data_IF_038625505741
#
_entry.id   IF_038625505741
#
_cell.length_a   1.000
_cell.length_b   1.000
_cell.length_c   1.000
_cell.angle_alpha   90.00
_cell.angle_beta   90.00
_cell.angle_gamma   90.00
#
_symmetry.space_group_name_H-M   'P 1'
#
loop_
_entity.id
_entity.type
_entity.pdbx_description
1 polymer ?
#
# COMPACT_ATOMS: atom_id res chain seq x y z
N UNK A 1 -45.16 20.60 -21.10
CA UNK A 1 -44.09 19.88 -21.54
C UNK A 1 -43.23 19.57 -19.98
N UNK A 2 -43.18 18.48 -19.85
CA UNK A 2 -42.57 17.24 -18.73
C UNK A 2 -40.91 17.27 -19.09
N UNK A 3 -40.33 18.32 -18.17
CA UNK A 3 -38.84 18.38 -17.80
C UNK A 3 -38.06 16.94 -17.71
N UNK A 4 -37.39 16.63 -18.68
CA UNK A 4 -36.52 15.52 -18.64
C UNK A 4 -35.89 15.02 -17.15
N UNK A 5 -36.11 14.68 -16.78
CA UNK A 5 -35.44 14.14 -15.39
C UNK A 5 -34.03 14.09 -15.20
N UNK A 6 -33.91 14.39 -14.18
CA UNK A 6 -32.10 14.53 -13.39
C UNK A 6 -31.50 13.44 -13.85
N UNK A 7 -30.05 12.96 -14.04
CA UNK A 7 -29.13 11.87 -13.84
C UNK A 7 -29.51 11.31 -12.40
N UNK A 8 -29.30 11.66 -11.43
CA UNK A 8 -29.17 11.72 -10.05
C UNK A 8 -31.12 11.05 -9.57
N UNK A 9 -31.52 11.25 -10.27
CA UNK A 9 -33.29 10.63 -9.92
C UNK A 9 -33.20 9.42 -10.37
N UNK A 10 -32.30 9.04 -11.48
CA UNK A 10 -32.37 7.52 -11.75
C UNK A 10 -31.75 6.54 -11.07
N UNK A 11 -30.54 7.24 -9.87
CA UNK A 11 -30.24 6.05 -9.14
C UNK A 11 -30.38 6.47 -7.40
N UNK A 12 -31.52 7.17 -7.23
CA UNK A 12 -32.32 7.40 -5.84
C UNK A 12 -32.41 6.40 -5.03
N UNK A 13 -32.45 5.13 -5.83
CA UNK A 13 -33.47 3.93 -5.20
C UNK A 13 -31.70 3.06 -5.27
N UNK A 14 -30.56 3.22 -5.54
CA UNK A 14 -29.46 2.59 -5.81
C UNK A 14 -29.17 3.49 -4.28
N UNK A 15 -28.96 4.84 -4.04
CA UNK A 15 -28.50 5.22 -3.04
C UNK A 15 -29.70 5.36 -1.52
N UNK A 16 -30.53 5.54 -1.82
CA UNK A 16 -31.55 5.11 -0.63
C UNK A 16 -31.17 3.64 -0.04
N UNK A 17 -30.80 2.45 -0.90
CA UNK A 17 -30.11 1.47 -0.52
C UNK A 17 -28.94 1.18 0.35
N UNK A 18 -27.57 1.70 -0.51
CA UNK A 18 -26.69 1.97 0.83
C UNK A 18 -27.18 2.99 1.45
N UNK A 19 -27.68 3.53 1.56
CA UNK A 19 -27.83 4.56 2.54
C UNK A 19 -28.43 4.23 4.10
N UNK A 20 -29.11 3.08 3.76
CA UNK A 20 -29.94 2.41 4.87
C UNK A 20 -29.05 1.39 5.27
N UNK A 21 -27.97 0.95 4.64
CA UNK A 21 -27.05 -0.48 5.47
C UNK A 21 -25.92 0.48 5.79
N UNK A 22 -25.63 1.83 5.41
CA UNK A 22 -25.33 2.60 6.36
C UNK A 22 -24.71 3.52 7.13
N UNK A 23 -26.66 3.80 7.40
CA UNK A 23 -27.35 3.58 8.51
C UNK A 23 -27.39 2.59 9.74
N UNK A 24 -27.15 1.30 9.28
CA UNK A 24 -27.74 0.53 10.50
C UNK A 24 -26.24 -0.02 11.22
N UNK A 25 -26.58 -0.74 12.68
CA UNK A 25 -25.24 -0.87 13.65
C UNK A 25 -24.30 -1.76 12.90
N UNK A 26 -23.13 -1.74 12.64
CA UNK A 26 -22.26 -2.74 11.90
C UNK A 26 -21.92 -3.73 12.46
N UNK A 27 -22.16 -3.94 14.18
CA UNK A 27 -22.30 -5.16 14.41
C UNK A 27 -24.05 -6.08 14.27
N UNK A 28 -24.88 -5.39 14.21
CA UNK A 28 -26.72 -6.04 14.11
C UNK A 28 -26.60 -6.74 13.61
N UNK A 29 -27.12 -7.90 13.46
CA UNK A 29 -27.47 -9.10 12.15
C UNK A 29 -28.00 -8.66 11.64
N UNK A 30 -28.03 -8.49 9.80
CA UNK A 30 -28.92 -8.29 8.91
C UNK A 30 -29.61 -9.62 8.15
N UNK A 31 -30.93 -9.28 8.27
CA UNK A 31 -31.94 -10.60 7.29
C UNK A 31 -31.17 -10.73 5.93
N UNK A 32 -30.30 -10.09 5.09
CA UNK A 32 -29.22 -10.32 4.11
C UNK A 32 -28.23 -10.68 4.08
N UNK A 33 -27.86 -11.49 3.53
CA UNK A 33 -26.30 -11.67 3.10
C UNK A 33 -25.57 -10.59 2.36
N UNK A 34 -24.03 -10.47 2.62
CA UNK A 34 -23.32 -9.81 2.19
C UNK A 34 -23.19 -9.69 0.45
N UNK A 35 -23.51 -11.52 0.00
CA UNK A 35 -23.39 -11.60 -1.18
C UNK A 35 -24.98 -11.17 -1.82
N UNK A 36 -26.13 -11.16 -1.13
CA UNK A 36 -27.39 -10.76 -2.05
C UNK A 36 -27.93 -8.97 -1.46
N UNK A 37 -27.08 -8.69 -0.85
CA UNK A 37 -26.79 -6.89 -1.11
C UNK A 37 -25.94 -6.56 -1.86
N UNK A 38 -24.92 -7.26 -2.36
CA UNK A 38 -24.51 -7.01 -3.77
C UNK A 38 -25.04 -7.51 -5.06
N UNK A 39 -25.68 -8.38 -5.12
CA UNK A 39 -26.27 -8.58 -5.82
C UNK A 39 -27.80 -7.73 -6.38
N UNK A 40 -28.46 -7.38 -4.92
CA UNK A 40 -29.18 -5.97 -4.97
C UNK A 40 -28.85 -5.08 -5.45
N UNK A 41 -27.91 -4.49 -5.09
CA UNK A 41 -26.90 -3.01 -5.55
C UNK A 41 -26.91 -3.24 -7.19
N UNK A 42 -26.41 -4.40 -7.41
CA UNK A 42 -25.88 -4.42 -9.07
C UNK A 42 -27.07 -4.24 -9.81
N UNK A 43 -28.23 -5.09 -9.17
CA UNK A 43 -29.47 -4.97 -10.22
C UNK A 43 -30.22 -3.59 -9.65
N UNK A 44 -30.13 -2.95 -8.99
CA UNK A 44 -30.71 -1.47 -9.04
C UNK A 44 -30.06 -0.31 -9.85
N UNK A 45 -28.63 -0.70 -9.58
CA UNK A 45 -27.54 0.26 -11.00
C UNK A 45 -28.25 -0.51 -12.30
N UNK A 46 -27.80 -1.14 -12.70
CA UNK A 46 -28.20 -2.24 -14.22
C UNK A 46 -29.92 -1.36 -14.54
N UNK A 47 -30.82 -1.51 -13.29
CA UNK A 47 -31.88 -0.78 -13.56
C UNK A 47 -32.08 0.98 -14.04
N UNK A 48 -31.21 1.34 -13.64
CA UNK A 48 -31.14 2.56 -13.40
C UNK A 48 -30.27 3.44 -14.78
N UNK A 49 -28.69 2.29 -14.71
CA UNK A 49 -28.44 2.56 -16.38
C UNK A 49 -29.37 2.79 -17.66
N UNK A 50 -30.25 1.34 -17.53
CA UNK A 50 -31.20 1.29 -18.36
C UNK A 50 -32.44 2.23 -18.92
N UNK A 51 -32.82 2.69 -17.73
CA UNK A 51 -33.94 3.52 -17.63
C UNK A 51 -33.19 5.16 -18.06
N UNK A 52 -31.85 5.59 -17.37
CA UNK A 52 -31.11 6.63 -17.92
C UNK A 52 -31.20 6.67 -19.52
N UNK A 53 -30.36 5.40 -19.78
CA UNK A 53 -30.24 5.93 -21.46
C UNK A 53 -31.51 5.47 -21.83
N UNK A 54 -33.00 5.46 -21.89
CA UNK A 54 -33.72 5.19 -22.10
C UNK A 54 -34.32 6.39 -22.16
N UNK A 55 -34.14 7.23 -21.44
CA UNK A 55 -34.25 8.70 -21.32
C UNK A 55 -33.50 10.07 -22.06
N UNK A 56 -32.51 9.28 -23.08
CA UNK A 56 -31.11 9.89 -23.39
C UNK A 56 -30.00 10.39 -22.97
N UNK A 57 -29.99 10.23 -21.84
CA UNK A 57 -28.65 10.26 -21.20
C UNK A 57 -27.53 9.42 -21.56
N UNK A 58 -26.02 10.49 -21.65
CA UNK A 58 -25.27 9.70 -22.50
C UNK A 58 -24.37 8.44 -21.97
N UNK A 59 -24.17 7.51 -22.68
CA UNK A 59 -23.33 6.29 -22.16
C UNK A 59 -22.20 6.45 -21.04
N UNK A 60 -21.26 7.62 -21.84
CA UNK A 60 -20.43 8.32 -20.82
C UNK A 60 -20.83 8.58 -19.42
N UNK A 61 -21.47 9.45 -19.29
CA UNK A 61 -21.91 9.99 -18.48
C UNK A 61 -23.04 8.85 -16.93
N UNK A 62 -23.71 8.21 -17.35
CA UNK A 62 -24.01 6.46 -17.32
C UNK A 62 -23.16 5.65 -16.80
N UNK A 63 -22.20 4.98 -17.19
CA UNK A 63 -20.88 4.63 -16.80
C UNK A 63 -20.38 5.24 -15.95
N UNK A 64 -19.65 6.43 -15.85
CA UNK A 64 -19.15 7.22 -14.78
C UNK A 64 -20.31 7.39 -13.83
N UNK A 65 -21.65 7.71 -13.62
CA UNK A 65 -22.10 7.36 -12.32
C UNK A 65 -22.28 5.89 -11.94
N UNK A 66 -22.31 5.22 -12.69
CA UNK A 66 -22.48 3.37 -12.10
C UNK A 66 -21.23 3.20 -11.60
N UNK A 67 -19.79 4.16 -11.98
CA UNK A 67 -18.63 3.61 -11.38
C UNK A 67 -18.91 4.32 -10.06
N UNK A 68 -18.75 5.17 -10.09
CA UNK A 68 -18.98 6.14 -8.73
C UNK A 68 -19.85 5.79 -7.60
N UNK A 69 -20.99 5.58 -7.87
CA UNK A 69 -21.91 4.65 -6.91
C UNK A 69 -21.60 3.15 -6.86
N UNK A 70 -20.58 2.85 -7.73
CA UNK A 70 -20.14 1.31 -7.33
C UNK A 70 -19.02 1.61 -6.08
N UNK A 71 -17.85 2.53 -6.39
CA UNK A 71 -17.11 3.10 -5.18
C UNK A 71 -17.45 3.02 -3.95
N UNK A 72 -18.26 4.19 -4.01
CA UNK A 72 -19.18 4.51 -2.83
C UNK A 72 -20.30 3.37 -2.15
N UNK A 73 -20.55 2.61 -2.98
CA UNK A 73 -21.14 1.57 -2.14
C UNK A 73 -20.23 0.33 -1.40
N UNK A 74 -19.04 -0.02 -2.68
CA UNK A 74 -17.55 -0.89 -1.65
C UNK A 74 -17.36 -0.44 -0.73
N UNK A 75 -17.02 0.65 -0.39
CA UNK A 75 -16.56 1.13 0.69
C UNK A 75 -17.91 1.60 2.23
N UNK A 76 -19.10 1.72 1.64
CA UNK A 76 -20.41 1.36 2.67
C UNK A 76 -20.55 -0.55 3.05
N UNK A 77 -20.26 -1.00 2.11
CA UNK A 77 -20.02 -2.90 1.96
C UNK A 77 -18.65 -2.90 3.23
N UNK A 78 -17.72 -2.17 2.87
CA UNK A 78 -16.49 -2.49 3.60
C UNK A 78 -16.26 -2.13 4.78
N UNK A 79 -17.51 -1.45 5.46
CA UNK A 79 -17.83 -1.16 7.16
C UNK A 79 -18.06 -2.00 7.67
N UNK A 80 -19.17 -2.70 7.00
CA UNK A 80 -19.57 -4.21 7.58
C UNK A 80 -18.41 -5.48 7.95
N UNK A 81 -18.50 -5.76 9.14
CA UNK A 81 -17.40 -6.83 9.57
C UNK A 81 -17.92 -8.17 9.41
N UNK A 82 -19.36 -8.43 9.76
CA UNK A 82 -20.10 -9.58 9.28
C UNK A 82 -20.58 -9.59 7.79
N UNK A 83 -20.41 -9.11 6.93
CA UNK A 83 -19.86 -9.32 5.03
C UNK A 83 -19.00 -10.42 4.97
N UNK A 84 -18.85 -11.65 5.95
CA UNK A 84 -17.23 -12.38 5.73
C UNK A 84 -17.77 -12.87 4.33
N UNK A 85 -18.79 -13.27 3.94
CA UNK A 85 -19.08 -14.09 2.96
C UNK A 85 -19.50 -13.01 1.15
N UNK A 86 -19.35 -12.06 1.41
CA UNK A 86 -19.00 -11.59 0.31
C UNK A 86 -18.32 -12.15 -0.78
N UNK A 87 -18.28 -12.02 -2.28
CA UNK A 87 -17.73 -12.68 -2.84
C UNK A 87 -16.32 -11.90 -3.11
N UNK A 88 -16.35 -11.01 -3.85
CA UNK A 88 -15.71 -9.22 -4.20
C UNK A 88 -16.35 -8.68 -4.58
N UNK A 89 -15.96 -7.49 -4.08
CA UNK A 89 -16.14 -5.27 -4.65
C UNK A 89 -16.48 -5.50 -5.68
N UNK A 90 -17.59 -4.75 -5.74
CA UNK A 90 -18.48 -4.40 -7.02
C UNK A 90 -17.44 -3.84 -8.06
N UNK A 91 -16.75 -3.28 -7.26
CA UNK A 91 -15.63 -2.57 -8.09
C UNK A 91 -15.25 -3.45 -8.89
N UNK A 92 -14.54 -4.47 -8.50
CA UNK A 92 -13.85 -5.27 -9.18
C UNK A 92 -14.46 -6.74 -10.26
N UNK A 93 -15.78 -6.86 -9.34
CA UNK A 93 -16.74 -7.68 -10.18
C UNK A 93 -17.41 -6.66 -11.67
N UNK A 94 -17.55 -5.71 -11.84
CA UNK A 94 -18.39 -4.68 -12.49
C UNK A 94 -17.63 -3.80 -13.36
N UNK A 95 -16.15 -3.31 -12.80
CA UNK A 95 -15.24 -2.48 -13.78
C UNK A 95 -13.97 -3.05 -13.73
N UNK A 96 -13.48 -4.30 -13.01
CA UNK A 96 -12.70 -5.05 -13.11
C UNK A 96 -11.59 -3.78 -12.45
N UNK A 97 -11.97 -2.99 -11.75
CA UNK A 97 -10.96 -1.84 -10.68
C UNK A 97 -10.85 -2.69 -9.37
N UNK A 98 -9.64 -1.86 -8.35
CA UNK A 98 -9.36 -2.25 -7.16
C UNK A 98 -9.38 -0.92 -6.25
N UNK A 99 -9.12 0.23 -6.86
CA UNK A 99 -8.58 1.61 -6.67
C UNK A 99 -10.03 2.13 -6.90
N UNK A 100 -10.98 2.10 -7.07
CA UNK A 100 -12.42 2.74 -7.04
C UNK A 100 -12.30 3.63 -6.24
N UNK A 101 -11.72 4.10 -5.33
CA UNK A 101 -11.53 5.14 -3.87
C UNK A 101 -10.77 5.87 -4.52
N UNK A 102 -9.89 5.99 -5.36
CA UNK A 102 -8.99 6.86 -6.33
C UNK A 102 -9.56 7.41 -8.03
N UNK A 103 -9.92 6.10 -8.43
CA UNK A 103 -10.12 6.58 -9.56
C UNK A 103 -11.54 7.71 -9.77
N UNK A 104 -12.64 7.40 -8.87
CA UNK A 104 -13.63 8.50 -8.74
C UNK A 104 -13.25 9.56 -8.75
N UNK A 105 -11.93 9.97 -7.52
CA UNK A 105 -11.62 11.74 -7.87
C UNK A 105 -10.81 11.92 -8.98
N UNK A 106 -10.30 11.19 -9.55
CA UNK A 106 -9.70 11.01 -11.26
C UNK A 106 -11.35 11.76 -11.90
N UNK A 107 -12.01 10.71 -11.83
CA UNK A 107 -13.43 10.85 -12.92
C UNK A 107 -14.09 12.49 -12.61
N UNK A 108 -13.92 12.34 -11.17
CA UNK A 108 -14.55 13.80 -10.93
C UNK A 108 -13.68 15.07 -11.03
N UNK A 109 -12.65 15.04 -11.21
CA UNK A 109 -11.49 16.03 -11.82
C UNK A 109 -11.43 16.50 -13.27
N UNK A 110 -11.71 15.24 -13.83
CA UNK A 110 -12.45 15.06 -15.29
C UNK A 110 -12.93 16.24 -16.10
N UNK A 111 -14.39 15.99 -15.36
CA UNK A 111 -15.76 16.51 -15.53
C UNK A 111 -15.84 17.95 -16.12
N UNK A 112 -16.05 18.36 -17.56
CA UNK A 112 -16.77 19.23 -18.05
C UNK A 112 -17.45 20.28 -17.52
N UNK A 113 -17.55 20.98 -17.81
CA UNK A 113 -18.16 22.35 -17.14
C UNK A 113 -19.94 22.09 -17.60
N UNK A 114 -19.99 21.53 -19.05
CA UNK A 114 -21.27 21.03 -19.70
C UNK A 114 -21.78 19.72 -18.67
N UNK A 115 -21.31 18.82 -17.84
CA UNK A 115 -21.49 17.66 -17.17
C UNK A 115 -22.16 18.16 -15.77
N UNK A 116 -22.89 18.70 -15.72
CA UNK A 116 -23.25 19.11 -14.41
C UNK A 116 -24.29 18.36 -13.50
N UNK A 117 -25.01 17.38 -14.41
CA UNK A 117 -25.66 16.75 -13.85
C UNK A 117 -24.62 15.70 -12.84
N UNK A 118 -23.84 14.82 -14.01
CA UNK A 118 -22.96 14.03 -13.54
C UNK A 118 -22.03 14.50 -11.97
N UNK A 119 -21.67 15.97 -12.54
CA UNK A 119 -21.26 16.71 -11.03
C UNK A 119 -21.87 16.35 -9.69
N UNK A 120 -23.23 16.89 -9.78
CA UNK A 120 -24.35 16.42 -9.00
C UNK A 120 -24.38 15.49 -8.31
N UNK A 121 -23.82 14.16 -8.91
CA UNK A 121 -24.10 12.57 -8.49
C UNK A 121 -22.52 12.53 -7.45
N UNK A 122 -21.78 12.65 -8.22
CA UNK A 122 -20.47 12.42 -7.70
C UNK A 122 -20.41 13.70 -6.19
N UNK A 123 -20.90 15.01 -6.29
CA UNK A 123 -21.00 15.41 -4.78
C UNK A 123 -22.19 14.96 -3.79
N UNK A 124 -23.18 14.28 -4.15
CA UNK A 124 -23.86 14.00 -3.54
C UNK A 124 -23.43 12.91 -2.59
N UNK A 125 -22.60 12.05 -3.36
CA UNK A 125 -21.86 10.77 -2.86
C UNK A 125 -20.86 11.52 -2.05
N UNK A 126 -19.74 12.52 -2.21
CA UNK A 126 -18.81 12.95 -1.17
C UNK A 126 -19.71 13.47 0.34
N UNK A 127 -21.20 14.24 0.12
CA UNK A 127 -21.60 14.79 0.59
C UNK A 127 -22.52 13.72 2.01
N UNK A 128 -22.83 12.56 1.25
CA UNK A 128 -23.32 11.13 2.13
C UNK A 128 -22.22 10.62 3.09
N UNK A 129 -20.83 10.75 2.91
CA UNK A 129 -19.59 10.61 3.39
C UNK A 129 -19.08 9.40 3.11
N UNK A 130 -18.95 9.49 1.37
CA UNK A 130 -18.07 9.04 0.68
C UNK A 130 -16.51 9.65 1.37
N UNK A 131 -15.51 8.66 1.52
CA UNK A 131 -14.00 8.90 1.72
C UNK A 131 -13.08 9.02 0.79
N UNK A 132 -12.96 7.86 0.28
CA UNK A 132 -12.33 7.41 -1.31
C UNK A 132 -10.88 7.14 -0.31
N UNK A 133 -10.06 7.52 -1.19
CA UNK A 133 -8.57 8.11 -1.61
C UNK A 133 -8.39 8.52 0.16
N UNK A 134 -9.22 9.89 0.48
CA UNK A 134 -9.01 10.75 1.68
C UNK A 134 -9.40 10.07 3.22
N UNK A 135 -9.39 8.77 3.65
CA UNK A 135 -10.08 8.02 4.52
C UNK A 135 -9.10 8.38 5.98
N UNK A 136 -7.82 9.08 5.41
CA UNK A 136 -6.97 9.70 7.16
C UNK A 136 -7.76 10.61 6.95
N UNK A 137 -8.62 11.84 6.26
CA UNK A 137 -8.64 13.14 7.18
C UNK A 137 -9.98 12.63 8.19
N UNK A 138 -9.37 13.31 9.22
CA UNK A 138 -10.55 13.28 10.25
C UNK A 138 -11.69 14.01 9.98
N UNK A 139 -12.79 13.81 10.41
CA UNK A 139 -14.22 14.50 10.36
C UNK A 139 -14.07 15.98 10.72
N UNK A 140 -12.78 16.31 11.17
CA UNK A 140 -13.20 17.82 11.22
C UNK A 140 -13.65 18.81 10.82
N UNK A 141 -13.93 18.48 9.40
CA UNK A 141 -14.50 19.68 7.91
C UNK A 141 -13.32 20.34 7.52
N UNK A 142 -11.93 20.15 8.13
CA UNK A 142 -10.61 20.53 7.17
C UNK A 142 -10.16 19.24 6.84
N UNK A 143 -9.65 19.55 5.12
CA UNK A 143 -9.10 18.97 4.65
C UNK A 143 -9.03 19.19 3.16
N UNK A 144 -8.57 18.35 2.55
CA UNK A 144 -8.71 18.40 0.80
C UNK A 144 -10.16 17.65 0.16
N UNK A 145 -10.53 16.90 0.92
CA UNK A 145 -12.27 16.02 0.25
C UNK A 145 -13.24 17.58 1.36
N UNK A 146 -12.67 18.60 1.98
CA UNK A 146 -13.80 19.96 2.14
C UNK A 146 -13.57 20.52 1.23
N UNK A 147 -12.57 20.59 0.88
CA UNK A 147 -12.18 21.77 -0.68
C UNK A 147 -12.77 20.85 -1.51
N UNK A 148 -12.69 20.18 -1.96
CA UNK A 148 -13.05 19.58 -3.14
C UNK A 148 -14.73 19.54 -3.06
N UNK A 149 -15.43 19.46 -1.53
CA UNK A 149 -16.63 19.40 -1.60
C UNK A 149 -17.00 21.01 -1.51
N UNK A 150 -16.05 21.43 -1.47
CA UNK A 150 -16.70 23.37 -1.78
C UNK A 150 -16.52 23.51 -3.06
N UNK A 151 -15.76 23.59 -4.12
CA UNK A 151 -15.25 23.66 -5.32
C UNK A 151 -16.34 22.81 -5.90
N UNK A 152 -16.72 22.34 -6.08
CA UNK A 152 -17.56 21.32 -6.56
C UNK A 152 -18.87 21.81 -6.34
N UNK A 153 -19.04 22.03 -5.35
CA UNK A 153 -20.94 23.09 -4.61
C UNK A 153 -20.99 24.16 -5.58
N UNK A 154 -19.91 25.14 -5.86
CA UNK A 154 -20.03 25.97 -6.65
C UNK A 154 -20.38 26.16 -8.06
N UNK A 155 -19.98 24.59 -8.90
CA UNK A 155 -20.18 24.53 -9.73
C UNK A 155 -21.43 23.47 -9.91
N UNK A 156 -22.91 23.35 -9.12
CA UNK A 156 -24.22 22.76 -9.15
C UNK A 156 -24.70 23.14 -9.84
N UNK A 157 -25.78 23.01 -11.01
CA UNK A 157 -26.82 22.90 -11.87
C UNK A 157 -27.68 23.67 -11.08
N UNK A 158 -27.78 22.94 -9.48
CA UNK A 158 -28.74 23.68 -8.54
C UNK A 158 -28.22 24.48 -7.29
N UNK A 159 -28.33 25.52 -7.05
CA UNK A 159 -28.06 26.19 -5.73
C UNK A 159 -28.75 24.82 -4.60
N UNK A 160 -27.20 24.88 -3.36
CA UNK A 160 -27.86 23.47 -2.77
C UNK A 160 -28.59 24.45 -1.69
N UNK A 161 -30.09 23.29 -1.32
CA UNK A 161 -30.96 23.78 -0.60
C UNK A 161 -30.25 23.94 0.75
N UNK A 162 -30.02 25.20 1.59
CA UNK A 162 -29.65 25.29 2.88
C UNK A 162 -31.10 24.43 3.69
N UNK A 163 -30.58 23.02 4.01
CA UNK A 163 -31.63 22.35 4.88
C UNK A 163 -30.47 23.31 5.81
N UNK A 164 -30.99 24.28 6.71
CA UNK A 164 -30.69 24.44 7.81
C UNK A 164 -31.32 23.91 9.02
N UNK A 165 -31.35 22.47 8.89
CA UNK A 165 -31.69 21.66 9.86
C UNK A 165 -30.85 21.92 11.05
N UNK A 166 -31.74 22.74 11.99
CA UNK A 166 -31.37 23.23 13.27
C UNK A 166 -31.05 21.43 13.99
N UNK A 167 -29.62 21.28 14.16
CA UNK A 167 -29.39 20.04 15.29
C UNK A 167 -30.12 20.32 16.00
N UNK A 168 -30.82 19.78 17.00
CA UNK A 168 -31.28 20.11 18.13
C UNK A 168 -30.40 19.42 19.32
N UNK A 169 -29.55 20.08 19.76
CA UNK A 169 -28.81 19.35 21.08
C UNK A 169 -29.36 18.66 21.74
N UNK A 170 -29.87 17.41 21.82
CA UNK A 170 -31.18 16.93 22.49
C UNK A 170 -30.60 16.32 23.89
N UNK A 171 -28.89 16.76 24.33
CA UNK A 171 -28.73 16.82 25.41
C UNK A 171 -27.27 16.93 25.60
N UNK A 172 -27.31 17.67 26.91
CA UNK A 172 -25.91 18.20 26.88
C UNK A 172 -24.52 16.87 27.20
N UNK A 173 -23.56 17.07 27.19
CA UNK A 173 -22.39 16.25 27.52
C UNK A 173 -22.36 16.19 28.69
N UNK A 174 -22.97 14.95 29.71
CA UNK A 174 -22.42 15.10 31.29
C UNK A 174 -21.45 14.84 31.98
N UNK A 175 -19.94 15.21 31.43
CA UNK A 175 -18.56 15.19 31.83
C UNK A 175 -17.62 16.09 31.55
N UNK A 176 -17.90 17.42 31.95
CA UNK A 176 -16.21 18.30 32.47
C UNK A 176 -16.47 18.27 33.78
N UNK A 177 -15.09 17.20 34.16
CA UNK A 177 -14.92 17.01 35.56
C UNK A 177 -13.75 18.10 35.67
N UNK A 178 -13.48 19.09 36.88
CA UNK A 178 -12.61 19.95 37.20
C UNK A 178 -11.37 18.70 37.91
N UNK A 179 -10.33 19.32 37.06
CA UNK A 179 -9.16 18.49 38.04
C UNK A 179 -8.84 18.77 39.43
N UNK A 180 -8.30 17.80 40.17
CA UNK A 180 -7.98 18.19 41.36
C UNK A 180 -6.32 18.42 41.40
N UNK A 181 -5.94 19.22 42.57
CA UNK A 181 -4.36 19.48 42.74
C UNK A 181 -3.26 18.16 42.78
N UNK A 182 -1.91 18.50 43.06
CA UNK A 182 -1.47 17.06 43.21
C UNK A 182 -0.78 17.14 44.12
N UNK A 183 -0.53 16.13 45.16
CA UNK A 183 0.00 16.39 46.50
C UNK A 183 1.40 15.84 46.53
N UNK A 184 2.11 16.27 47.06
CA UNK A 184 3.86 16.31 47.69
C UNK A 184 4.05 14.73 48.46
N UNK A 185 5.24 14.50 48.38
CA UNK A 185 5.82 13.17 48.74
C UNK A 185 6.41 13.34 49.84
N UNK A 186 6.64 11.61 50.49
CA UNK A 186 6.42 11.21 51.80
C UNK A 186 7.40 10.20 52.07
N UNK A 187 8.78 10.62 52.39
CA UNK A 187 9.57 9.54 52.66
C UNK A 187 9.49 9.04 53.96
N UNK A 188 10.49 7.45 53.52
CA UNK A 188 10.82 6.61 54.34
C UNK A 188 10.73 6.86 55.99
N UNK A 189 10.59 6.07 56.66
CA UNK A 189 11.65 4.83 57.81
C UNK A 189 10.86 3.66 58.26
N UNK A 190 11.20 2.55 57.55
CA UNK A 190 11.63 1.25 58.29
C UNK A 190 11.75 0.63 60.01
N UNK A 191 10.95 -0.15 59.79
CA UNK A 191 11.77 -1.62 60.44
C UNK A 191 10.68 -2.49 61.17
N UNK A 192 10.63 -3.46 60.82
CA UNK A 192 11.42 -4.83 61.45
C UNK A 192 10.79 -5.88 62.34
N UNK A 193 9.99 -7.29 62.37
CA UNK A 193 11.08 -8.43 62.45
C UNK A 193 9.98 -9.62 62.00
N UNK A 194 10.53 -10.79 61.44
CA UNK A 194 11.45 -11.24 61.86
C UNK A 194 11.64 -13.08 60.71
N UNK A 195 12.70 -13.55 61.47
CA UNK A 195 13.66 -14.06 60.17
C UNK A 195 13.35 -15.59 60.12
N UNK A 196 13.81 -15.99 58.81
CA UNK A 196 13.73 -17.63 58.90
C UNK A 196 14.64 -17.97 57.66
N UNK A 197 15.11 -16.78 56.35
CA UNK A 197 15.58 -17.42 55.17
C UNK A 197 17.06 -17.78 55.20
N UNK A 198 17.65 -17.11 55.85
CA UNK A 198 19.00 -17.13 56.26
C UNK A 198 20.26 -18.36 56.47
N UNK A 199 19.62 -19.73 56.55
CA UNK A 199 20.27 -21.11 56.78
C UNK A 199 20.19 -21.71 55.25
N UNK A 200 19.23 -21.64 54.79
CA UNK A 200 19.20 -22.52 53.00
C UNK A 200 20.06 -21.77 52.44
N UNK A 201 20.65 -20.46 52.75
CA UNK A 201 21.59 -20.28 51.25
C UNK A 201 22.75 -20.52 51.52
N UNK A 202 23.27 -20.73 52.59
CA UNK A 202 24.67 -21.64 52.62
C UNK A 202 25.08 -22.36 52.59
N UNK A 203 24.21 -23.46 51.73
CA UNK A 203 24.79 -24.98 51.36
C UNK A 203 24.63 -25.09 49.82
N UNK A 204 23.23 -24.43 49.01
CA UNK A 204 23.10 -24.17 47.95
C UNK A 204 24.10 -23.73 47.13
N UNK A 205 24.53 -22.85 47.64
CA UNK A 205 25.34 -21.78 46.36
C UNK A 205 26.45 -22.63 45.97
N UNK A 206 27.76 -23.07 47.19
CA UNK A 206 28.63 -23.45 46.45
C UNK A 206 28.67 -25.07 45.34
N UNK A 207 27.20 -25.84 46.33
CA UNK A 207 27.39 -27.27 44.83
C UNK A 207 26.98 -26.51 43.79
N UNK A 208 25.50 -25.62 43.49
CA UNK A 208 25.22 -24.53 42.32
C UNK A 208 26.40 -24.45 41.80
N UNK A 209 27.50 -23.83 41.95
CA UNK A 209 28.48 -23.25 41.44
C UNK A 209 29.63 -24.02 40.85
N UNK A 210 29.64 -25.79 41.78
CA UNK A 210 30.20 -26.84 41.11
C UNK A 210 29.63 -27.04 40.41
N UNK A 211 28.55 -27.60 40.03
CA UNK A 211 28.05 -28.26 38.92
C UNK A 211 27.80 -27.31 37.72
N UNK A 212 27.97 -25.75 37.95
CA UNK A 212 28.21 -24.79 36.66
C UNK A 212 29.09 -25.04 36.13
N UNK A 213 30.25 -25.37 36.70
CA UNK A 213 31.42 -25.26 35.69
C UNK A 213 32.07 -26.36 34.88
N UNK A 214 30.94 -27.42 35.84
CA UNK A 214 31.58 -29.29 34.43
C UNK A 214 30.43 -29.17 33.44
N UNK A 215 29.76 -28.49 33.38
CA UNK A 215 28.26 -28.29 32.42
C UNK A 215 28.86 -26.99 31.10
N UNK A 216 30.13 -26.09 32.22
CA UNK A 216 30.31 -24.91 30.49
C UNK A 216 30.77 -25.49 29.21
N UNK A 217 29.51 -25.03 28.40
CA UNK A 217 29.83 -25.38 27.59
C UNK A 217 31.53 -24.53 26.66
N UNK A 218 32.33 -25.14 25.80
CA UNK A 218 33.37 -24.38 24.74
C UNK A 218 33.25 -22.94 24.79
N UNK A 219 33.88 -22.35 25.56
CA UNK A 219 33.60 -20.74 25.58
C UNK A 219 33.07 -20.24 23.67
N UNK A 220 31.86 -19.86 24.05
CA UNK A 220 31.27 -19.03 22.97
C UNK A 220 32.22 -18.12 22.58
N UNK A 221 32.83 -18.24 21.27
CA UNK A 221 33.70 -17.45 20.46
C UNK A 221 32.86 -16.26 21.21
N UNK A 222 33.47 -14.90 21.39
CA UNK A 222 33.10 -13.66 21.87
C UNK A 222 32.59 -13.11 20.98
N UNK A 223 31.21 -12.83 20.13
CA UNK A 223 30.45 -12.44 19.18
C UNK A 223 30.73 -10.74 18.94
N UNK A 224 31.02 -10.95 18.18
CA UNK A 224 32.12 -9.51 17.37
C UNK A 224 30.97 -8.55 17.65
N UNK A 225 31.10 -7.50 17.87
CA UNK A 225 30.33 -6.08 17.58
C UNK A 225 29.47 -5.97 16.55
N UNK A 226 30.31 -6.44 15.24
CA UNK A 226 29.22 -6.57 14.29
C UNK A 226 28.35 -7.35 14.02
N UNK A 227 28.75 -8.78 14.59
CA UNK A 227 27.65 -9.38 14.59
C UNK A 227 26.49 -9.37 15.62
N UNK A 228 26.86 -9.08 16.51
CA UNK A 228 25.86 -8.80 17.87
C UNK A 228 24.91 -7.63 17.43
N UNK A 229 25.55 -6.62 16.21
CA UNK A 229 24.85 -5.25 15.38
C UNK A 229 23.79 -6.39 14.56
N UNK A 230 24.29 -7.22 13.65
CA UNK A 230 23.04 -7.94 12.62
C UNK A 230 22.34 -8.81 13.22
N UNK A 231 22.63 -9.75 14.00
CA UNK A 231 21.42 -10.48 14.56
C UNK A 231 20.48 -9.50 15.29
N UNK A 232 20.73 -8.17 15.84
CA UNK A 232 19.57 -7.17 16.10
C UNK A 232 18.83 -6.49 15.56
N UNK A 233 19.55 -6.32 14.04
CA UNK A 233 19.18 -5.74 12.68
C UNK A 233 18.42 -6.37 12.36
N UNK A 234 18.71 -7.65 12.35
CA UNK A 234 17.60 -8.44 11.80
C UNK A 234 15.94 -8.43 11.88
N UNK A 235 15.94 -7.49 13.24
CA UNK A 235 14.36 -7.97 13.34
C UNK A 235 13.60 -7.05 13.14
N UNK A 236 13.66 -6.05 12.32
CA UNK A 236 13.14 -5.00 11.64
C UNK A 236 12.64 -5.36 10.45
N UNK A 237 11.01 -5.71 10.09
CA UNK A 237 10.99 -5.74 9.16
C UNK A 237 10.96 -5.40 7.71
N UNK A 238 11.21 -5.85 6.75
CA UNK A 238 10.91 -5.03 5.70
C UNK A 238 12.42 -4.00 5.64
N UNK A 239 13.33 -4.42 6.45
CA UNK A 239 14.79 -3.70 6.39
C UNK A 239 15.93 -4.75 6.20
N UNK A 240 16.74 -4.26 5.10
CA UNK A 240 17.93 -5.25 5.26
C UNK A 240 18.79 -4.29 5.11
N UNK A 241 19.80 -4.71 6.31
CA UNK A 241 20.80 -3.72 7.41
C UNK A 241 21.97 -4.61 7.59
N UNK A 242 23.24 -4.16 6.99
CA UNK A 242 24.13 -5.19 7.26
C UNK A 242 25.31 -4.22 7.76
N UNK A 243 25.38 -4.74 9.22
CA UNK A 243 26.44 -4.05 9.74
C UNK A 243 28.07 -4.57 9.75
N UNK A 244 29.11 -3.95 9.39
CA UNK A 244 30.44 -4.53 8.87
C UNK A 244 31.19 -3.55 10.18
N UNK A 245 32.42 -4.15 10.77
CA UNK A 245 32.91 -3.32 11.72
C UNK A 245 34.34 -2.86 10.54
N UNK A 246 34.61 -2.00 10.20
CA UNK A 246 35.53 -1.48 9.41
C UNK A 246 37.38 -1.85 10.62
N UNK A 247 38.33 -1.90 9.42
CA UNK A 247 39.56 -1.82 9.87
C UNK A 247 40.21 -0.70 10.81
N UNK A 248 39.55 0.73 10.72
CA UNK A 248 39.51 2.05 11.27
C UNK A 248 38.86 1.87 12.47
N UNK A 249 38.11 0.60 13.00
CA UNK A 249 37.45 0.19 14.18
C UNK A 249 36.10 1.26 14.13
N UNK A 250 35.45 1.60 12.82
CA UNK A 250 34.40 1.95 12.61
C UNK A 250 33.39 1.44 12.58
N UNK A 251 31.88 1.39 13.19
CA UNK A 251 31.01 0.33 12.71
C UNK A 251 30.18 1.17 11.62
N UNK A 252 30.18 0.11 10.52
CA UNK A 252 29.46 0.75 10.04
C UNK A 252 28.09 0.18 8.91
N UNK A 253 26.84 1.07 9.37
CA UNK A 253 25.59 0.29 9.22
C UNK A 253 24.93 0.59 7.76
N UNK A 254 25.37 0.05 6.50
CA UNK A 254 24.50 0.26 5.47
C UNK A 254 23.03 -0.53 5.32
N UNK A 255 22.42 -0.01 4.61
CA UNK A 255 21.33 -0.63 3.83
C UNK A 255 19.84 0.04 3.60
N UNK A 256 18.48 -0.58 3.85
CA UNK A 256 17.53 0.42 3.84
C UNK A 256 16.32 0.07 4.90
N UNK A 257 15.47 0.84 5.04
CA UNK A 257 14.53 0.66 6.08
C UNK A 257 13.14 1.61 5.46
N UNK A 258 11.98 0.61 6.66
CA UNK A 258 10.77 1.06 5.74
C UNK A 258 10.15 2.13 5.93
N UNK A 259 10.35 3.09 6.84
CA UNK A 259 9.74 4.10 7.15
C UNK A 259 10.80 5.25 8.60
N UNK A 260 10.65 6.64 8.19
CA UNK A 260 11.77 7.41 8.88
C UNK A 260 11.64 6.72 10.25
N UNK A 261 10.17 6.23 11.56
CA UNK A 261 10.24 5.59 12.65
C UNK A 261 11.44 4.82 12.74
N UNK A 262 11.23 3.84 11.67
CA UNK A 262 12.18 2.81 11.77
C UNK A 262 13.79 2.83 11.89
N UNK A 263 13.99 3.66 10.86
CA UNK A 263 15.44 4.82 10.90
C UNK A 263 16.18 5.46 12.09
N UNK A 264 14.99 5.62 12.81
CA UNK A 264 15.27 6.35 14.40
C UNK A 264 15.44 5.13 15.45
N UNK A 265 14.58 4.02 14.98
CA UNK A 265 14.47 3.23 16.00
C UNK A 265 16.11 2.60 15.57
N UNK A 266 16.38 1.94 14.24
CA UNK A 266 17.61 1.38 14.27
C UNK A 266 19.13 2.33 14.50
N UNK A 267 18.49 3.70 14.67
CA UNK A 267 20.00 4.65 14.96
C UNK A 267 19.70 4.57 16.73
N UNK A 268 19.12 4.59 17.37
CA UNK A 268 18.87 4.07 18.59
C UNK A 268 19.48 3.21 19.31
N UNK A 269 19.04 1.92 18.65
CA UNK A 269 19.89 0.42 19.04
C UNK A 269 20.94 0.33 18.56
N UNK A 270 21.51 1.21 17.53
CA UNK A 270 22.49 0.77 16.93
C UNK A 270 24.05 2.09 17.90
N UNK A 271 23.61 3.20 18.22
CA UNK A 271 23.93 3.83 19.42
C UNK A 271 24.12 3.36 20.90
N UNK A 272 23.01 2.18 20.62
CA UNK A 272 23.21 1.38 22.51
C UNK A 272 23.68 0.68 22.44
N UNK A 273 24.09 0.17 21.12
CA UNK A 273 25.31 -0.90 20.87
C UNK A 273 26.15 -1.19 20.91
N UNK A 274 26.72 0.11 20.07
CA UNK A 274 28.23 0.44 19.76
C UNK A 274 28.96 1.03 21.01
N UNK A 275 27.91 2.13 22.00
CA UNK A 275 28.41 2.78 23.23
C UNK A 275 29.52 3.61 22.52
N UNK A 276 30.51 3.34 22.62
CA UNK A 276 31.70 4.74 22.14
C UNK A 276 32.66 4.28 20.93
N UNK A 277 32.12 3.21 20.58
CA UNK A 277 32.60 3.13 18.88
C UNK A 277 31.80 3.91 18.26
N UNK A 278 32.57 4.55 17.12
CA UNK A 278 32.00 5.33 16.20
C UNK A 278 31.59 4.84 15.26
N UNK A 279 30.32 5.28 14.88
CA UNK A 279 29.75 4.73 14.14
C UNK A 279 29.13 5.47 12.69
N UNK A 280 29.11 4.51 11.26
CA UNK A 280 28.38 5.57 10.13
C UNK A 280 27.50 4.91 10.13
N UNK A 281 26.04 5.38 9.38
CA UNK A 281 24.84 5.47 9.26
C UNK A 281 24.70 5.48 7.95
N UNK A 282 24.67 4.67 6.87
CA UNK A 282 23.72 5.27 5.60
C UNK A 282 22.82 4.17 4.52
N UNK A 283 21.62 4.68 5.45
CA UNK A 283 20.18 3.86 5.51
C UNK A 283 19.46 4.57 4.27
N UNK A 284 18.73 4.18 3.07
CA UNK A 284 17.57 4.65 2.61
C UNK A 284 16.51 4.01 3.27
N UNK A 285 15.56 5.06 2.69
CA UNK A 285 13.97 4.88 3.26
C UNK A 285 13.29 4.17 1.79
N UNK A 286 13.06 3.15 2.24
CA UNK A 286 12.16 1.95 1.01
C UNK A 286 10.93 1.30 1.54
N UNK A 287 9.93 2.32 1.68
CA UNK A 287 8.29 1.85 2.29
C UNK A 287 8.15 0.80 1.71
N UNK A 288 7.31 -0.36 1.84
CA UNK A 288 6.52 -1.75 1.82
C UNK A 288 5.70 -0.64 0.57
N UNK A 289 5.59 -1.73 -0.99
CA UNK A 289 6.32 -3.08 -1.36
C UNK A 289 7.93 -3.04 -1.17
N UNK A 290 8.27 -1.69 -1.67
CA UNK A 290 9.87 -2.02 -2.24
C UNK A 290 10.25 -2.99 -1.48
N UNK A 291 11.05 -2.91 0.10
CA UNK A 291 11.82 -3.47 0.71
C UNK A 291 11.04 -5.18 0.61
N UNK A 292 10.14 -4.86 0.47
CA UNK A 292 10.35 -6.76 0.33
C UNK A 292 10.63 -7.31 -1.34
N UNK A 293 10.72 -6.38 -2.29
CA UNK A 293 10.91 -6.80 -3.78
C UNK A 293 12.40 -6.37 -3.80
N UNK A 294 12.99 -5.85 -3.00
CA UNK A 294 14.68 -5.97 -3.05
C UNK A 294 14.78 -6.92 -2.14
N UNK A 295 14.42 -6.99 -1.35
CA UNK A 295 14.31 -8.79 -0.55
C UNK A 295 14.83 -10.07 -1.50
N UNK A 296 13.54 -10.01 -2.26
CA UNK A 296 12.90 -10.86 -2.82
C UNK A 296 14.48 -11.13 -3.96
N UNK A 297 14.59 -10.14 -4.72
CA UNK A 297 15.48 -9.68 -5.89
C UNK A 297 17.10 -9.50 -5.27
N UNK A 298 17.72 -9.31 -4.07
CA UNK A 298 18.68 -8.78 -4.04
C UNK A 298 19.69 -9.93 -4.59
N UNK A 299 19.68 -11.29 -4.54
CA UNK A 299 20.55 -12.30 -4.79
C UNK A 299 20.80 -12.35 -6.13
N UNK A 300 19.41 -11.89 -7.10
CA UNK A 300 19.62 -12.41 -8.70
C UNK A 300 20.17 -10.76 -9.15
N UNK A 301 20.11 -9.34 -7.93
CA UNK A 301 20.73 -8.37 -8.42
C UNK A 301 22.37 -8.36 -8.12
N UNK A 302 22.52 -9.24 -7.14
CA UNK A 302 24.15 -9.17 -6.84
C UNK A 302 24.76 -9.71 -7.84
N UNK A 303 24.08 -11.50 -8.52
CA UNK A 303 24.61 -12.06 -9.39
C UNK A 303 24.54 -10.98 -10.95
N UNK A 304 23.45 -10.46 -11.10
CA UNK A 304 23.39 -9.49 -12.20
C UNK A 304 24.69 -8.53 -12.51
N UNK A 305 24.88 -7.92 -11.12
CA UNK A 305 26.06 -7.04 -10.97
C UNK A 305 27.28 -7.47 -10.68
N UNK A 306 27.74 -8.83 -10.62
CA UNK A 306 28.97 -9.66 -11.18
C UNK A 306 29.03 -10.15 -12.23
N UNK A 307 28.51 -9.90 -13.16
CA UNK A 307 28.00 -10.34 -14.91
C UNK A 307 29.28 -9.22 -15.57
N UNK A 308 30.43 -9.58 -16.26
CA UNK A 308 30.91 -9.00 -17.50
C UNK A 308 29.94 -8.25 -17.85
N UNK A 309 29.01 -8.38 -18.39
CA UNK A 309 27.95 -7.95 -19.39
C UNK A 309 26.49 -7.95 -17.99
N UNK A 310 26.16 -6.87 -17.08
CA UNK A 310 25.19 -7.01 -16.66
C UNK A 310 24.16 -6.63 -17.69
N UNK A 311 22.81 -7.26 -17.24
CA UNK A 311 21.17 -6.78 -17.73
C UNK A 311 21.04 -5.38 -17.28
N UNK A 312 20.76 -4.40 -17.74
CA UNK A 312 20.35 -2.76 -17.11
C UNK A 312 19.23 -2.60 -18.03
N UNK A 313 18.29 -1.68 -16.45
CA UNK A 313 16.84 -1.37 -17.09
C UNK A 313 16.91 0.29 -16.75
N UNK A 314 16.81 0.93 -17.95
CA UNK A 314 16.73 2.43 -18.22
C UNK A 314 15.60 2.89 -18.35
N UNK A 315 15.43 3.98 -17.94
CA UNK A 315 13.69 4.81 -18.45
C UNK A 315 14.26 6.08 -18.81
N UNK A 316 14.50 5.99 -20.13
CA UNK A 316 14.53 7.13 -21.32
C UNK A 316 13.03 8.44 -20.88
N UNK A 317 12.19 7.90 -20.54
CA UNK A 317 11.13 9.15 -20.00
C UNK A 317 11.40 10.14 -18.85
N UNK A 318 11.88 9.45 -18.30
CA UNK A 318 12.39 9.53 -16.87
C UNK A 318 13.28 10.55 -16.82
N UNK A 319 13.18 11.94 -16.73
CA UNK A 319 14.49 12.75 -16.66
C UNK A 319 14.97 13.04 -15.68
N UNK A 320 16.77 13.04 -15.12
CA UNK A 320 16.98 13.17 -13.58
C UNK A 320 16.49 11.88 -12.92
N UNK A 321 15.81 10.71 -13.37
CA UNK A 321 15.19 9.85 -12.46
C UNK A 321 13.58 10.52 -11.90
N UNK A 322 13.31 11.58 -12.44
CA UNK A 322 12.05 11.91 -12.20
C UNK A 322 10.90 11.99 -13.54
N UNK A 323 9.28 11.09 -13.05
CA UNK A 323 8.48 10.65 -14.18
C UNK A 323 7.64 12.32 -13.95
N UNK A 324 6.75 13.08 -14.36
CA UNK A 324 6.09 14.25 -14.50
C UNK A 324 4.63 13.59 -14.77
N UNK A 325 3.75 13.79 -14.07
CA UNK A 325 2.15 13.96 -14.60
C UNK A 325 1.92 13.90 -15.51
N UNK A 326 1.16 12.87 -16.35
CA UNK A 326 0.62 12.81 -17.79
C UNK A 326 1.58 12.19 -18.85
N UNK A 327 2.74 12.12 -18.16
CA UNK A 327 3.91 11.40 -18.99
C UNK A 327 3.94 10.15 -19.29
N UNK A 328 4.33 8.91 -20.35
CA UNK A 328 4.31 7.49 -20.61
C UNK A 328 5.07 6.90 -19.87
N UNK A 329 5.00 5.75 -19.35
CA UNK A 329 6.78 5.50 -18.57
C UNK A 329 6.88 4.54 -19.95
N UNK A 330 8.41 4.44 -20.78
CA UNK A 330 9.05 4.23 -21.48
C UNK A 330 9.99 3.47 -21.22
N UNK A 331 10.51 2.32 -21.19
CA UNK A 331 11.79 1.99 -20.57
C UNK A 331 12.27 1.22 -21.59
N UNK A 332 13.69 1.14 -21.34
CA UNK A 332 14.83 0.37 -22.40
C UNK A 332 15.78 -0.47 -21.96
N UNK A 333 15.40 -1.99 -21.94
CA UNK A 333 16.12 -3.06 -21.31
C UNK A 333 17.24 -3.46 -22.16
N UNK A 334 18.45 -3.68 -21.59
CA UNK A 334 19.61 -4.43 -22.21
C UNK A 334 19.66 -5.67 -21.65
N UNK A 335 19.32 -6.62 -22.29
CA UNK A 335 19.38 -8.37 -21.90
C UNK A 335 20.45 -8.73 -21.67
N UNK A 336 20.64 -9.78 -20.56
CA UNK A 336 21.68 -10.51 -20.40
C UNK A 336 22.43 -11.40 -22.01
N UNK A 337 24.07 -11.64 -21.82
CA UNK A 337 24.07 -12.25 -23.13
C UNK A 337 24.00 -13.68 -23.05
N UNK A 338 23.06 -14.29 -23.46
CA UNK A 338 22.31 -15.67 -23.46
C UNK A 338 20.79 -15.30 -23.82
N UNK A 339 20.41 -16.02 -24.31
CA UNK A 339 18.85 -16.27 -24.92
C UNK A 339 18.06 -16.33 -23.48
N UNK A 340 16.66 -15.73 -23.81
CA UNK A 340 16.11 -15.95 -22.48
C UNK A 340 14.84 -15.07 -22.29
N UNK A 341 13.98 -15.24 -21.28
CA UNK A 341 12.92 -15.08 -21.38
C UNK A 341 13.13 -13.61 -19.78
N UNK A 342 12.46 -12.37 -20.48
CA UNK A 342 12.74 -11.56 -19.06
C UNK A 342 10.70 -10.79 -19.24
N UNK A 343 10.54 -10.22 -18.16
CA UNK A 343 9.04 -10.04 -17.39
C UNK A 343 10.01 -8.58 -16.90
N UNK A 344 9.12 -7.54 -16.76
CA UNK A 344 9.18 -6.19 -16.33
C UNK A 344 8.15 -5.63 -15.50
N UNK A 345 7.97 -5.38 -14.17
CA UNK A 345 7.20 -4.98 -13.05
C UNK A 345 7.32 -3.48 -12.91
N UNK A 346 6.25 -3.25 -12.66
CA UNK A 346 6.44 -1.20 -12.07
C UNK A 346 5.38 -1.40 -10.94
N UNK A 347 5.74 -0.78 -9.70
CA UNK A 347 5.22 -1.30 -8.40
C UNK A 347 4.90 0.66 -8.06
N UNK A 348 3.95 1.13 -8.08
CA UNK A 348 3.23 2.15 -7.61
C UNK A 348 3.64 2.56 -6.26
N UNK A 349 3.78 4.24 -5.91
CA UNK A 349 3.27 4.66 -4.79
C UNK A 349 2.48 3.89 -3.59
N UNK A 350 1.79 3.39 -4.13
CA UNK A 350 -0.05 3.20 -3.51
C UNK A 350 0.06 2.04 -3.34
N UNK A 351 1.42 0.81 -3.55
CA UNK A 351 1.54 -0.23 -3.24
C UNK A 351 1.04 -1.41 -4.10
N UNK A 352 0.82 -1.05 -5.23
CA UNK A 352 0.11 -1.75 -6.90
C UNK A 352 1.51 -2.39 -7.65
N UNK A 353 1.01 -3.24 -8.50
CA UNK A 353 1.84 -3.87 -9.27
C UNK A 353 1.38 -3.73 -10.59
N UNK A 354 1.62 -3.26 -11.77
CA UNK A 354 1.78 -2.99 -13.03
C UNK A 354 2.49 -4.30 -13.88
N UNK A 355 2.53 -4.84 -14.36
CA UNK A 355 2.63 -6.20 -15.53
C UNK A 355 2.90 -5.40 -16.90
N UNK A 356 4.57 -4.76 -17.49
CA UNK A 356 4.57 -4.32 -18.35
C UNK A 356 4.87 -5.44 -19.43
N UNK A 357 4.12 -4.79 -20.89
CA UNK A 357 4.22 -5.69 -22.10
C UNK A 357 5.13 -5.51 -22.91
N UNK A 358 5.93 -6.36 -23.63
CA UNK A 358 6.24 -5.66 -25.17
C UNK A 358 5.49 -6.68 -25.91
N UNK A 359 5.87 -6.26 -27.53
CA UNK A 359 4.83 -7.11 -28.22
C UNK A 359 3.91 -8.10 -28.16
N UNK A 360 3.21 -7.38 -27.24
CA UNK A 360 1.44 -8.16 -26.81
C UNK A 360 2.15 -9.38 -25.59
N UNK A 361 3.09 -9.17 -25.04
CA UNK A 361 3.91 -10.60 -24.55
C UNK A 361 3.98 -9.49 -22.94
N UNK A 362 3.45 -10.66 -22.10
CA UNK A 362 3.90 -10.46 -20.55
C UNK A 362 5.72 -10.82 -20.28
N UNK A 363 5.98 -12.02 -21.48
CA UNK A 363 7.29 -12.49 -20.92
C UNK A 363 7.46 -12.55 -22.17
N UNK A 364 8.26 -11.15 -22.28
CA UNK A 364 9.33 -11.24 -23.91
C UNK A 364 10.29 -11.78 -23.93
N UNK A 365 10.68 -13.01 -24.91
CA UNK A 365 11.54 -13.81 -25.70
C UNK A 365 12.93 -12.60 -26.01
N UNK A 366 13.69 -13.04 -25.27
CA UNK A 366 15.27 -12.45 -25.85
C UNK A 366 16.13 -13.23 -26.40
N UNK A 367 16.80 -12.08 -27.44
CA UNK A 367 18.45 -12.86 -27.72
C UNK A 367 19.55 -11.97 -27.45
N UNK A 368 20.66 -12.79 -26.95
CA UNK A 368 22.15 -12.30 -26.11
C UNK A 368 22.17 -10.52 -26.44
N UNK A 369 22.03 -9.98 -25.84
CA UNK A 369 22.85 -8.74 -25.43
C UNK A 369 21.64 -7.95 -26.50
N UNK A 370 20.55 -8.08 -26.67
CA UNK A 370 19.32 -7.98 -27.51
C UNK A 370 18.68 -6.40 -26.28
N UNK A 371 18.46 -5.35 -27.10
CA UNK A 371 17.96 -4.09 -26.47
C UNK A 371 15.96 -4.42 -26.44
N UNK A 372 15.66 -4.56 -25.36
CA UNK A 372 13.93 -4.73 -25.52
C UNK A 372 13.46 -3.20 -25.24
N UNK A 373 12.68 -2.85 -25.78
CA UNK A 373 11.81 -1.30 -25.52
C UNK A 373 10.21 -1.49 -24.92
N UNK A 374 10.15 -1.10 -23.62
CA UNK A 374 8.68 -1.45 -23.06
C UNK A 374 7.95 0.12 -22.69
N UNK A 375 6.70 -0.33 -23.39
CA UNK A 375 6.04 1.34 -22.67
C UNK A 375 5.20 1.74 -23.75
N UNK A 376 5.56 1.64 -24.97
CA UNK A 376 5.43 2.19 -25.91
C UNK A 376 3.65 1.68 -26.37
N UNK A 377 3.24 0.76 -26.17
CA UNK A 377 1.87 0.35 -26.17
C UNK A 377 0.98 0.69 -25.40
N UNK A 378 1.14 1.18 -24.73
CA UNK A 378 0.34 1.46 -22.76
C UNK A 378 -1.08 2.41 -22.98
N UNK A 379 -2.34 1.73 -22.72
CA UNK A 379 -3.34 2.03 -22.25
C UNK A 379 -2.95 3.88 -21.46
N UNK A 380 -4.26 4.89 -21.69
CA UNK A 380 -3.86 5.98 -21.20
C UNK A 380 -4.06 5.70 -19.88
N UNK A 381 -4.60 4.56 -19.34
CA UNK A 381 -4.77 4.57 -17.81
C UNK A 381 -2.92 4.64 -17.39
N UNK A 382 -2.03 4.23 -18.00
CA UNK A 382 -0.70 3.98 -17.62
C UNK A 382 0.24 5.10 -17.85
N UNK A 383 -0.40 6.45 -17.46
CA UNK A 383 0.34 7.80 -17.52
C UNK A 383 0.67 8.11 -16.01
N UNK A 384 1.22 8.77 -15.75
CA UNK A 384 2.10 8.69 -14.43
C UNK A 384 0.91 9.66 -14.03
N UNK A 385 0.39 9.24 -12.78
CA UNK A 385 -1.10 10.21 -12.19
C UNK A 385 -0.17 9.95 -10.65
N UNK A 386 -1.51 10.84 -9.68
CA UNK A 386 -1.25 10.88 -8.15
C UNK A 386 -1.49 9.46 -7.64
N UNK A 387 -1.25 8.84 -6.77
CA UNK A 387 -0.41 9.22 -5.76
C UNK A 387 1.62 9.18 -6.60
N UNK A 388 1.48 11.02 -6.59
CA UNK A 388 3.49 11.46 -6.38
C UNK A 388 4.06 10.77 -5.63
N UNK A 389 4.87 9.98 -5.80
CA UNK A 389 6.30 9.63 -4.93
C UNK A 389 7.34 8.70 -5.62
N UNK A 390 7.97 7.45 -4.52
CA UNK A 390 8.69 6.56 -5.83
C UNK A 390 8.12 6.07 -5.83
N UNK A 391 8.37 5.80 -7.19
CA UNK A 391 7.88 4.49 -7.61
C UNK A 391 9.16 3.49 -8.15
N UNK A 392 9.02 1.91 -7.91
CA UNK A 392 10.07 1.24 -8.54
C UNK A 392 9.63 0.19 -9.71
N UNK A 393 10.60 0.36 -10.49
CA UNK A 393 10.41 -1.24 -11.83
C UNK A 393 11.67 -1.88 -11.89
N UNK A 394 11.18 -3.20 -12.09
CA UNK A 394 11.85 -4.30 -11.86
C UNK A 394 11.96 -4.74 -13.29
N UNK A 395 13.02 -5.77 -13.28
CA UNK A 395 13.03 -6.10 -14.70
C UNK A 395 13.79 -7.85 -14.36
N UNK A 396 13.32 -9.12 -14.70
CA UNK A 396 13.57 -10.10 -14.09
C UNK A 396 13.89 -10.98 -15.05
N UNK A 397 14.84 -11.52 -15.65
CA UNK A 397 16.02 -12.46 -16.72
C UNK A 397 16.04 -13.39 -16.40
N UNK A 398 15.23 -14.82 -17.36
CA UNK A 398 15.07 -15.94 -17.30
C UNK A 398 16.51 -16.76 -18.44
N UNK A 399 17.09 -17.78 -18.21
CA UNK A 399 16.96 -18.80 -19.12
C UNK A 399 15.44 -19.42 -20.35
N UNK A 400 15.02 -19.24 -20.93
CA UNK A 400 13.97 -19.66 -21.98
C UNK A 400 13.84 -21.79 -21.28
N UNK A 401 14.69 -22.20 -20.84
CA UNK A 401 14.47 -23.92 -20.40
C UNK A 401 13.97 -23.71 -18.69
N UNK A 402 13.92 -22.29 -18.00
CA UNK A 402 13.73 -22.49 -16.70
C UNK A 402 12.41 -21.90 -16.66
N UNK A 403 11.77 -21.45 -17.47
CA UNK A 403 10.76 -21.05 -17.08
C UNK A 403 9.20 -21.90 -16.35
N UNK A 404 8.51 -21.23 -15.52
CA UNK A 404 7.82 -22.45 -14.73
C UNK A 404 6.09 -21.70 -15.77
N UNK A 405 5.54 -22.51 -15.65
CA UNK A 405 4.25 -22.50 -15.99
C UNK A 405 3.80 -21.60 -15.13
N UNK A 406 3.12 -20.49 -15.50
CA UNK A 406 2.28 -19.88 -14.65
C UNK A 406 0.85 -18.98 -15.64
N UNK A 407 -0.35 -19.10 -14.91
CA UNK A 407 -1.37 -18.38 -15.36
C UNK A 407 -0.91 -17.18 -14.97
N UNK A 408 -1.06 -15.98 -16.42
CA UNK A 408 -1.26 -14.61 -16.99
C UNK A 408 -1.94 -14.01 -16.10
N UNK A 409 -0.98 -13.28 -15.13
CA UNK A 409 -2.13 -12.42 -14.10
C UNK A 409 -2.66 -11.25 -14.83
N UNK A 410 -3.75 -10.44 -14.03
CA UNK A 410 -4.10 -9.45 -14.44
C UNK A 410 -3.43 -8.24 -14.95
N UNK A 411 -3.31 -7.60 -15.66
CA UNK A 411 -2.36 -6.58 -16.01
C UNK A 411 -2.20 -5.53 -14.87
N UNK A 412 -3.00 -5.37 -13.66
CA UNK A 412 -2.73 -4.88 -12.61
C UNK A 412 -3.39 -5.54 -11.29
N UNK A 413 -2.60 -5.66 -10.19
CA UNK A 413 -2.94 -6.46 -8.71
C UNK A 413 -1.81 -5.73 -7.79
N UNK A 414 -2.35 -6.03 -6.72
CA UNK A 414 -2.10 -5.26 -5.65
C UNK A 414 -0.70 -6.27 -5.14
N UNK A 415 0.32 -5.29 -4.68
CA UNK A 415 1.67 -5.85 -4.46
C UNK A 415 1.84 -7.55 -3.75
N UNK A 416 1.11 -6.95 -2.40
CA UNK A 416 0.56 -8.08 -1.33
C UNK A 416 0.14 -9.84 -2.38
N UNK A 417 -0.19 -9.71 -3.66
CA UNK A 417 -1.04 -10.58 -3.81
C UNK A 417 0.50 -11.47 -4.88
N UNK A 418 0.96 -10.26 -5.03
CA UNK A 418 1.95 -10.63 -6.20
C UNK A 418 3.24 -11.00 -5.67
N UNK A 419 3.37 -10.32 -4.90
CA UNK A 419 5.02 -10.78 -3.88
C UNK A 419 5.11 -12.02 -3.83
N UNK A 420 3.98 -13.17 -2.98
CA UNK A 420 4.02 -14.39 -2.64
C UNK A 420 4.35 -15.06 -4.11
N UNK A 421 3.26 -14.82 -5.41
CA UNK A 421 3.49 -15.44 -6.45
C UNK A 421 4.98 -15.46 -7.19
N UNK A 422 5.31 -14.12 -6.71
CA UNK A 422 6.98 -13.77 -6.98
C UNK A 422 8.06 -14.75 -6.76
N UNK A 423 8.10 -15.18 -5.23
CA UNK A 423 8.73 -15.99 -4.58
C UNK A 423 8.43 -17.23 -5.14
N UNK A 424 7.58 -17.52 -4.91
CA UNK A 424 7.24 -18.92 -5.48
C UNK A 424 7.43 -19.04 -6.76
N UNK A 425 7.35 -18.20 -7.53
CA UNK A 425 7.82 -18.49 -9.08
C UNK A 425 9.42 -18.66 -9.09
N UNK A 426 10.53 -17.55 -8.51
CA UNK A 426 11.53 -17.77 -8.39
C UNK A 426 12.28 -19.15 -7.47
N UNK A 427 11.56 -19.67 -6.54
CA UNK A 427 11.57 -20.93 -5.63
C UNK A 427 12.02 -22.15 -6.92
N UNK A 428 10.70 -22.21 -7.97
CA UNK A 428 10.36 -23.16 -8.68
C UNK A 428 11.73 -23.23 -10.10
N UNK A 429 12.23 -21.94 -9.88
CA UNK A 429 13.17 -21.77 -11.10
C UNK A 429 14.26 -23.28 -10.41
N UNK A 430 14.69 -24.03 -11.33
CA UNK A 430 15.49 -24.95 -11.25
C UNK A 430 17.18 -23.87 -10.86
N UNK A 431 17.70 -24.52 -9.99
CA UNK A 431 19.16 -24.07 -9.29
C UNK A 431 20.11 -23.33 -10.46
N UNK A 432 20.32 -23.98 -11.77
CA UNK A 432 21.14 -24.22 -12.91
C UNK A 432 20.89 -23.36 -13.59
N UNK A 433 19.44 -22.84 -13.68
CA UNK A 433 18.98 -21.41 -15.04
C UNK A 433 19.17 -19.90 -14.06
N UNK A 434 19.91 -19.95 -13.01
CA UNK A 434 20.69 -18.81 -12.66
C UNK A 434 19.76 -17.36 -12.86
N UNK A 435 18.59 -17.15 -12.71
CA UNK A 435 17.94 -15.68 -12.53
C UNK A 435 18.86 -14.52 -12.35
N UNK A 436 18.66 -13.58 -13.21
CA UNK A 436 19.71 -12.24 -12.68
C UNK A 436 17.82 -11.12 -12.64
N UNK A 437 18.49 -9.85 -12.13
CA UNK A 437 17.35 -9.23 -11.55
C UNK A 437 18.15 -8.14 -11.64
N UNK A 438 17.60 -6.85 -12.44
CA UNK A 438 18.01 -5.53 -12.63
C UNK A 438 16.51 -4.46 -11.30
N UNK A 439 17.14 -3.52 -10.78
CA UNK A 439 16.41 -2.42 -10.27
C UNK A 439 16.22 -1.07 -10.37
N UNK A 440 15.08 -0.39 -11.17
CA UNK A 440 15.31 0.92 -11.30
C UNK A 440 14.09 2.06 -10.44
N UNK A 441 15.00 2.49 -9.14
CA UNK A 441 13.93 3.36 -8.48
C UNK A 441 13.35 4.82 -9.48
N UNK A 442 12.39 5.38 -9.52
CA UNK A 442 12.21 6.77 -9.99
C UNK A 442 11.48 7.52 -8.90
N UNK A 443 11.59 8.70 -9.16
CA UNK A 443 10.39 9.46 -8.31
C UNK A 443 9.11 9.88 -9.33
N UNK A 444 8.05 10.07 -9.22
CA UNK A 444 6.95 10.40 -10.05
C UNK A 444 6.41 11.67 -9.13
N UNK A 445 6.27 12.63 -9.86
CA UNK A 445 5.66 14.04 -9.06
C UNK A 445 4.85 14.75 -10.85
N UNK A 446 4.55 16.09 -9.99
CA UNK A 446 3.50 17.05 -10.44
C UNK A 446 4.30 17.62 -11.46
N UNK A 447 3.62 18.10 -12.65
CA UNK A 447 3.63 18.99 -14.12
C UNK A 447 5.08 19.55 -14.14
#
# INVERSE_FOLDING_TARGET
MTVAPRLFSFYAAAIGFGLAIDAQDPDAPVESTGAEAQQRMRRLLERANTAARAQGKSAADVDSAAFALTAWFDEVAGRRRDWADAIAPLQLLWFNSTNAATEFFHHLSALQSDQGELRELYWYLLAIGFQGQYYFEGQNGAGELAKLRALHAAQLPQPLLELQLPRPRLCAQPYTVPRAPAAAPQRDRRAWRWPLLVALLLILVPVGAWMAQQLAPPAAQARTLAMQANEQLQRHACAVLNAEQAADGVLRVNGFVPSAGTLAQVRQEIGALAGATPTELSLQLRPWPYCEVVDILQAHQLRNARSRQPMALEAPSAHDGVLREGQSVVLQLRTPEREGVVWVDYYTADGAVLHLRAQGQRRVPFSAGQTVRLGEDLPSSWLVSPPFGTVLITAVALPASGVPASTEPPPYELASDYLLRLRETLAAVSPDARPVADLLFLQTGER
#
